data_IF_477574656483
#
_entry.id   IF_477574656483
#
_cell.length_a   1.000
_cell.length_b   1.000
_cell.length_c   1.000
_cell.angle_alpha   90.00
_cell.angle_beta   90.00
_cell.angle_gamma   90.00
#
_symmetry.space_group_name_H-M   'P 1'
#
loop_
_entity.id
_entity.type
_entity.pdbx_description
1 polymer ?
#
# COMPACT_ATOMS: atom_id res chain seq x y z
N UNK A 1 -14.16 -3.27 -12.85
CA UNK A 1 -15.02 -4.35 -13.16
C UNK A 1 -14.79 -5.79 -12.95
N UNK A 2 -15.52 -6.84 -12.49
CA UNK A 2 -15.05 -8.12 -11.82
C UNK A 2 -15.79 -9.05 -13.55
N UNK A 3 -14.37 -9.78 -14.18
CA UNK A 3 -14.77 -10.64 -15.22
C UNK A 3 -14.46 -11.98 -14.74
N UNK A 4 -15.60 -12.85 -15.10
CA UNK A 4 -15.54 -14.71 -14.55
C UNK A 4 -14.26 -14.39 -13.12
N UNK A 5 -14.56 -13.77 -12.12
CA UNK A 5 -14.22 -13.91 -10.94
C UNK A 5 -13.13 -12.92 -10.19
N UNK A 6 -12.42 -12.47 -11.35
CA UNK A 6 -11.41 -11.52 -11.24
C UNK A 6 -11.75 -10.46 -11.70
N UNK A 7 -10.49 -9.20 -11.24
CA UNK A 7 -10.09 -7.82 -11.99
C UNK A 7 -10.50 -8.18 -13.47
N UNK A 8 -10.86 -7.41 -13.97
CA UNK A 8 -10.71 -7.26 -15.73
C UNK A 8 -9.22 -6.53 -15.95
N UNK A 9 -8.38 -6.31 -15.55
CA UNK A 9 -7.12 -6.62 -15.73
C UNK A 9 -6.36 -7.65 -15.43
N UNK A 10 -6.71 -8.55 -15.50
CA UNK A 10 -6.00 -9.85 -14.67
C UNK A 10 -5.94 -10.92 -16.10
N UNK A 11 -4.52 -10.56 -16.46
CA UNK A 11 -4.23 -11.78 -17.70
C UNK A 11 -4.08 -13.29 -16.50
N UNK A 12 -4.81 -14.29 -17.34
CA UNK A 12 -5.19 -15.73 -16.96
C UNK A 12 -3.69 -16.19 -17.00
N UNK A 13 -3.65 -17.51 -16.79
CA UNK A 13 -2.88 -18.50 -16.64
C UNK A 13 -2.63 -18.76 -18.26
N UNK A 14 -1.52 -19.10 -19.35
CA UNK A 14 -1.15 -19.14 -20.82
C UNK A 14 -2.02 -17.70 -21.19
N UNK A 15 -1.95 -16.91 -21.10
CA UNK A 15 -2.45 -15.73 -21.85
C UNK A 15 -0.93 -15.34 -22.39
N UNK A 16 -1.04 -14.49 -23.62
CA UNK A 16 0.66 -14.49 -24.55
C UNK A 16 1.66 -13.49 -23.75
N UNK A 17 1.18 -12.46 -23.58
CA UNK A 17 1.71 -11.28 -22.59
C UNK A 17 2.16 -11.60 -20.84
N UNK A 18 2.12 -12.90 -20.80
CA UNK A 18 1.99 -13.62 -19.07
C UNK A 18 1.24 -13.38 -18.35
N UNK A 19 1.11 -13.87 -17.36
CA UNK A 19 0.01 -14.03 -16.26
C UNK A 19 0.66 -13.01 -15.62
N UNK A 20 -1.16 -12.24 -14.80
CA UNK A 20 -1.03 -11.27 -13.78
C UNK A 20 -1.62 -10.08 -13.87
N UNK A 21 -1.37 -8.71 -13.39
CA UNK A 21 -1.78 -7.32 -14.02
C UNK A 21 -1.18 -6.84 -14.60
N UNK A 22 -2.22 -6.70 -16.23
CA UNK A 22 -2.05 -5.98 -17.42
C UNK A 22 -1.47 -4.80 -17.50
N UNK A 23 -1.47 -3.53 -16.06
CA UNK A 23 -1.17 -2.92 -16.04
C UNK A 23 0.46 -2.71 -15.63
N UNK A 24 0.78 -3.67 -14.75
CA UNK A 24 2.01 -3.80 -13.82
C UNK A 24 2.56 -4.54 -14.83
N UNK A 25 2.57 -5.63 -15.93
CA UNK A 25 3.30 -5.96 -17.17
C UNK A 25 3.28 -5.07 -18.02
N UNK A 26 2.17 -4.21 -18.88
CA UNK A 26 2.74 -2.79 -19.14
C UNK A 26 3.59 -1.57 -19.20
N UNK A 27 3.56 -1.61 -17.53
CA UNK A 27 4.61 -0.64 -16.93
C UNK A 27 6.17 -1.50 -17.34
N UNK A 28 5.96 -2.89 -16.96
CA UNK A 28 7.66 -3.63 -16.98
C UNK A 28 7.97 -3.22 -18.24
N UNK A 29 7.39 -3.50 -19.62
CA UNK A 29 7.38 -3.51 -20.98
C UNK A 29 7.88 -2.07 -21.27
N UNK A 30 7.26 -1.15 -20.76
CA UNK A 30 7.59 0.18 -21.02
C UNK A 30 8.74 0.47 -20.05
N UNK A 31 9.58 0.00 -19.29
CA UNK A 31 11.02 0.27 -17.91
C UNK A 31 9.66 1.54 -17.44
N UNK A 32 8.94 1.80 -16.76
CA UNK A 32 7.99 2.57 -16.08
C UNK A 32 8.16 2.10 -14.65
N UNK A 33 7.40 3.01 -13.57
CA UNK A 33 7.18 2.47 -12.79
C UNK A 33 6.07 1.40 -12.26
N UNK A 34 5.98 0.62 -11.78
CA UNK A 34 4.19 0.18 -12.25
C UNK A 34 2.82 1.20 -11.02
N UNK A 35 3.49 1.44 -10.24
CA UNK A 35 2.51 2.62 -9.18
C UNK A 35 1.97 4.11 -10.25
N UNK A 36 2.53 3.83 -10.98
CA UNK A 36 2.13 5.28 -12.20
C UNK A 36 0.94 4.74 -13.38
N UNK A 37 0.78 3.39 -13.28
CA UNK A 37 -0.51 2.64 -14.39
C UNK A 37 -1.15 2.03 -13.44
N UNK A 38 -0.52 1.96 -12.03
CA UNK A 38 -2.03 1.43 -11.28
C UNK A 38 -3.05 2.13 -10.70
N UNK A 39 -3.81 2.04 -10.60
CA UNK A 39 -4.89 2.82 -9.70
C UNK A 39 -4.57 2.69 -8.21
N UNK A 40 -4.48 3.72 -7.42
CA UNK A 40 -4.27 3.23 -6.43
C UNK A 40 -4.46 2.24 -5.39
N UNK A 41 -5.37 1.80 -5.56
CA UNK A 41 -6.07 0.55 -4.44
C UNK A 41 -5.01 -0.39 -5.39
N UNK A 42 -4.52 -0.90 -6.07
CA UNK A 42 -3.82 -1.66 -6.75
C UNK A 42 -1.99 -2.06 -5.91
N UNK A 43 -1.87 -0.84 -5.28
CA UNK A 43 -0.51 -0.79 -4.38
C UNK A 43 -0.20 -0.04 -3.48
N UNK A 44 -1.45 0.24 -2.53
CA UNK A 44 -1.92 0.78 -1.44
C UNK A 44 -0.73 -0.42 -0.67
N UNK A 45 -1.90 -1.46 -0.88
CA UNK A 45 -1.33 -2.61 -0.09
C UNK A 45 -0.27 -2.68 0.47
N UNK A 46 0.92 -2.63 1.61
CA UNK A 46 0.04 -3.37 2.96
C UNK A 46 -0.40 -1.86 3.77
N UNK A 47 -0.71 -0.67 3.04
CA UNK A 47 -1.00 0.47 4.14
C UNK A 47 -2.24 0.81 4.26
N UNK A 48 -2.94 1.41 4.96
CA UNK A 48 -4.51 2.08 5.33
C UNK A 48 -3.80 3.51 5.38
N UNK A 49 -4.80 4.57 4.84
CA UNK A 49 -4.93 5.81 5.25
C UNK A 49 -6.34 6.02 5.67
N UNK A 50 -6.93 6.14 6.80
CA UNK A 50 -8.03 6.61 7.60
C UNK A 50 -8.08 8.19 7.72
N UNK A 51 -9.30 8.76 7.43
CA UNK A 51 -9.52 9.80 7.30
C UNK A 51 -10.86 10.10 8.41
N UNK A 52 -10.36 10.89 9.79
CA UNK A 52 -11.32 11.40 10.40
C UNK A 52 -11.49 12.81 10.67
N UNK A 53 -12.47 13.57 10.76
CA UNK A 53 -12.67 14.81 11.11
C UNK A 53 -13.31 14.68 12.38
N UNK A 54 -12.48 16.11 13.10
CA UNK A 54 -12.12 16.02 15.00
C UNK A 54 -13.56 16.59 15.12
N UNK A 55 -13.60 16.04 16.24
CA UNK A 55 -15.39 15.81 16.38
C UNK A 55 -15.48 17.65 16.99
N UNK A 56 -16.59 17.99 16.50
CA UNK A 56 -16.81 19.62 16.79
C UNK A 56 -16.14 20.53 15.46
N UNK A 57 -14.91 20.07 14.77
CA UNK A 57 -14.44 20.88 14.21
C UNK A 57 -13.97 20.25 12.82
N UNK A 58 -13.88 21.91 12.05
CA UNK A 58 -13.67 21.00 10.32
C UNK A 58 -12.38 20.79 9.67
N UNK A 59 -11.49 20.50 11.28
CA UNK A 59 -10.14 19.95 10.75
C UNK A 59 -10.34 18.29 10.14
N UNK A 60 -9.56 17.97 9.30
CA UNK A 60 -9.68 16.33 8.43
C UNK A 60 -8.10 15.96 9.33
N UNK A 61 -7.82 14.85 9.61
CA UNK A 61 -6.93 14.07 10.43
C UNK A 61 -7.03 12.51 9.32
N UNK A 62 -5.84 12.75 9.23
CA UNK A 62 -5.53 11.30 8.20
C UNK A 62 -4.84 10.63 8.95
N UNK A 63 -4.29 9.16 9.18
CA UNK A 63 -3.85 8.32 10.07
C UNK A 63 -3.51 7.03 8.63
N UNK A 64 -2.41 7.08 8.76
CA UNK A 64 -1.57 6.51 8.03
C UNK A 64 -0.89 5.15 8.74
N UNK A 65 -1.49 4.32 8.50
CA UNK A 65 -0.82 2.79 9.29
C UNK A 65 -0.61 1.89 8.44
N UNK A 66 -0.14 0.34 8.98
CA UNK A 66 0.01 -0.84 8.89
C UNK A 66 -1.46 -1.12 8.13
N UNK A 67 -2.33 -2.01 7.28
CA UNK A 67 -3.28 -2.82 7.14
C UNK A 67 -2.82 -3.93 7.94
N UNK A 68 -4.53 -4.95 8.17
CA UNK A 68 -4.15 -5.81 9.22
C UNK A 68 -5.05 -6.63 8.52
N UNK A 69 -5.25 -8.14 8.62
CA UNK A 69 -6.90 -8.75 8.26
C UNK A 69 -8.03 -8.32 8.44
N UNK A 70 -8.22 -7.50 9.46
CA UNK A 70 -9.73 -6.70 9.60
C UNK A 70 -9.86 -5.98 8.67
N UNK A 71 -9.03 -5.51 8.61
CA UNK A 71 -9.31 -4.30 7.49
C UNK A 71 -9.96 -4.83 6.30
N UNK A 72 -9.81 -5.70 6.01
CA UNK A 72 -10.24 -6.63 4.43
C UNK A 72 -11.95 -7.17 4.49
N UNK A 73 -12.45 -7.40 6.34
CA UNK A 73 -13.32 -7.78 6.56
C UNK A 73 -14.43 -6.63 6.35
N UNK A 74 -15.79 -7.46 5.92
CA UNK A 74 -16.76 -6.40 5.38
C UNK A 74 -17.87 -6.38 6.68
N UNK A 75 -17.47 -7.46 7.87
CA UNK A 75 -17.88 -7.68 8.87
C UNK A 75 -17.04 -7.05 10.48
N UNK A 76 -16.07 -6.69 10.21
CA UNK A 76 -15.39 -6.43 11.11
C UNK A 76 -14.70 -7.85 11.87
N UNK A 77 -15.23 -9.16 11.28
CA UNK A 77 -14.62 -10.19 12.15
C UNK A 77 -13.37 -10.79 11.09
N UNK A 78 -12.57 -11.66 11.63
CA UNK A 78 -11.16 -11.59 10.94
C UNK A 78 -11.43 -13.33 10.53
N UNK A 79 -12.43 -14.06 10.88
CA UNK A 79 -13.26 -15.14 9.80
C UNK A 79 -13.58 -14.56 8.23
N UNK A 80 -14.12 -13.22 7.84
CA UNK A 80 -14.24 -12.67 6.52
C UNK A 80 -13.05 -12.30 6.42
N UNK A 81 -12.00 -12.12 6.89
CA UNK A 81 -10.69 -11.56 6.30
C UNK A 81 -9.66 -12.30 5.06
N UNK A 82 -9.35 -11.46 4.42
CA UNK A 82 -8.21 -12.04 3.51
C UNK A 82 -7.33 -13.37 4.48
N UNK A 83 -6.97 -14.51 4.33
CA UNK A 83 -5.97 -15.12 4.67
C UNK A 83 -4.72 -14.70 4.35
N UNK A 84 -4.36 -13.68 3.16
CA UNK A 84 -2.72 -13.31 2.98
C UNK A 84 -3.22 -12.01 3.77
N UNK A 85 -2.04 -11.65 4.31
CA UNK A 85 -1.20 -10.20 4.76
C UNK A 85 0.02 -10.45 5.53
N UNK A 86 0.90 -9.89 4.70
CA UNK A 86 2.60 -10.03 5.74
C UNK A 86 2.01 -9.22 7.10
N UNK A 87 1.52 -7.66 7.21
CA UNK A 87 1.91 -7.09 8.34
C UNK A 87 1.95 -7.28 9.40
N UNK A 88 1.02 -8.50 10.03
CA UNK A 88 0.85 -9.59 10.94
C UNK A 88 1.93 -10.28 11.38
N UNK A 89 2.71 -11.14 9.83
CA UNK A 89 3.56 -11.88 10.23
C UNK A 89 4.99 -10.96 10.79
N UNK A 90 5.70 -11.25 12.26
CA UNK A 90 7.28 -10.86 12.70
C UNK A 90 8.10 -10.84 11.31
N UNK A 91 7.95 -12.13 10.35
CA UNK A 91 9.04 -11.96 9.29
C UNK A 91 9.08 -10.79 8.68
N UNK A 92 8.08 -10.00 8.17
CA UNK A 92 8.01 -8.60 7.10
C UNK A 92 8.90 -7.63 7.74
N UNK A 93 9.44 -7.63 8.88
CA UNK A 93 9.72 -6.69 9.74
C UNK A 93 11.67 -6.62 9.57
N UNK A 94 11.82 -7.87 8.78
CA UNK A 94 13.57 -8.06 9.21
C UNK A 94 14.56 -6.97 8.35
N UNK A 95 13.63 -6.14 7.44
CA UNK A 95 14.87 -5.30 6.70
C UNK A 95 15.40 -4.11 7.51
N UNK A 96 16.40 -3.58 7.19
CA UNK A 96 17.12 -2.65 7.61
C UNK A 96 16.85 -1.40 6.90
N UNK A 97 16.32 -1.32 6.14
CA UNK A 97 15.64 0.50 4.97
C UNK A 97 14.12 0.15 4.95
N UNK A 98 14.04 1.27 6.00
CA UNK A 98 12.35 1.60 6.25
C UNK A 98 11.59 1.82 5.07
N UNK A 99 10.39 1.46 5.20
CA UNK A 99 9.51 1.04 4.14
C UNK A 99 9.18 2.08 3.58
N UNK A 100 9.11 3.42 4.12
CA UNK A 100 8.94 4.91 3.50
C UNK A 100 9.86 5.30 2.80
N UNK A 101 11.18 4.76 2.70
CA UNK A 101 12.21 5.34 1.79
C UNK A 101 12.29 4.22 1.06
N UNK A 102 12.26 3.18 0.75
CA UNK A 102 11.93 2.17 0.03
C UNK A 102 10.93 1.86 -0.95
N UNK A 103 10.48 2.82 -0.54
CA UNK A 103 8.63 3.30 -1.88
C UNK A 103 8.34 4.56 -1.89
N UNK A 104 9.55 5.68 -1.70
CA UNK A 104 9.50 6.75 -1.62
C UNK A 104 8.39 6.95 -2.17
N UNK A 105 8.45 6.84 -3.34
CA UNK A 105 7.35 7.32 -4.54
C UNK A 105 6.49 7.66 -4.33
N UNK A 106 6.02 6.19 -4.40
CA UNK A 106 4.86 5.95 -3.95
C UNK A 106 4.24 6.47 -2.92
N UNK A 107 5.00 6.75 -1.51
CA UNK A 107 4.44 7.35 -0.73
C UNK A 107 4.68 8.94 -1.27
N UNK A 108 5.31 9.37 -1.99
CA UNK A 108 5.27 10.68 -2.46
C UNK A 108 3.77 11.41 -2.77
N UNK A 109 3.48 9.99 -4.30
CA UNK A 109 2.52 10.25 -5.39
C UNK A 109 1.14 9.99 -4.23
N UNK A 110 1.17 9.32 -3.20
CA UNK A 110 -0.23 9.51 -2.20
C UNK A 110 -0.19 10.35 -1.40
N UNK A 111 0.40 11.05 -0.72
CA UNK A 111 1.13 11.76 0.22
C UNK A 111 1.01 13.04 -0.04
N UNK A 112 2.14 13.36 -0.83
CA UNK A 112 2.57 14.41 -1.36
C UNK A 112 3.72 14.15 -0.47
N UNK A 113 4.78 15.02 -1.12
CA UNK A 113 6.46 15.26 -0.70
C UNK A 113 6.63 15.87 0.33
N UNK A 114 5.80 16.72 0.92
CA UNK A 114 6.22 17.67 2.13
C UNK A 114 5.82 16.55 3.42
N UNK A 115 4.31 15.83 3.31
CA UNK A 115 4.36 14.87 4.16
C UNK A 115 5.31 13.62 4.60
N UNK A 116 5.95 12.96 2.96
CA UNK A 116 6.72 12.01 3.11
C UNK A 116 8.39 12.45 3.69
N UNK A 117 8.81 13.99 3.47
CA UNK A 117 9.79 14.53 4.14
C UNK A 117 9.76 15.14 5.66
N UNK A 118 8.92 15.22 6.00
CA UNK A 118 8.29 15.43 7.85
C UNK A 118 8.41 14.22 8.38
N UNK A 119 8.06 12.69 7.79
CA UNK A 119 7.91 11.64 8.20
C UNK A 119 9.45 11.35 8.29
N UNK A 120 10.00 11.37 7.00
CA UNK A 120 11.47 10.78 6.84
C UNK A 120 12.44 11.62 7.87
N UNK A 121 12.50 12.43 8.25
CA UNK A 121 13.19 13.38 9.27
C UNK A 121 12.82 12.54 10.66
N UNK A 122 11.38 11.85 10.87
CA UNK A 122 10.93 12.15 12.57
C UNK A 122 11.48 9.96 12.54
N UNK A 123 11.90 9.32 11.42
CA UNK A 123 12.69 8.08 10.87
C UNK A 123 14.15 8.07 11.74
N UNK A 124 14.30 9.24 11.16
CA UNK A 124 16.17 9.58 10.83
C UNK A 124 16.25 9.92 12.80
N UNK A 125 15.73 10.76 13.26
CA UNK A 125 16.29 11.48 14.68
C UNK A 125 15.56 10.12 15.61
N UNK A 126 14.88 9.02 15.26
CA UNK A 126 14.18 7.66 16.34
C UNK A 126 15.33 6.71 16.48
N UNK A 127 15.90 6.74 15.12
CA UNK A 127 16.76 5.45 14.98
C UNK A 127 18.31 6.73 16.03
N UNK A 128 18.58 8.14 15.96
CA UNK A 128 19.59 8.42 16.38
C UNK A 128 19.41 8.30 18.14
N UNK A 129 18.45 8.07 18.20
CA UNK A 129 17.91 7.81 19.99
C UNK A 129 18.15 6.93 20.99
N UNK A 130 17.43 5.92 20.05
CA UNK A 130 18.05 4.72 20.35
C UNK A 130 19.24 3.59 20.30
N UNK A 131 20.39 4.58 20.07
CA UNK A 131 21.76 4.11 19.87
C UNK A 131 22.49 4.51 20.54
#
# INVERSE_FOLDING_TARGET
RVIDGACIFLNRAGFAGGAGCALHLGALDHEDAPHEWKPLVCWQVPFQLDRVTEPGSSVEVSILRRKRRVDFSSTGDEADAVAWICTEDPAAYGEVTPVLLRQREEFEDWLGTDVVEHLAERLSSTTAGNA
#
